data_IF_106438592391
#
_entry.id   IF_106438592391
#
_cell.length_a   1.000
_cell.length_b   1.000
_cell.length_c   1.000
_cell.angle_alpha   90.00
_cell.angle_beta   90.00
_cell.angle_gamma   90.00
#
_symmetry.space_group_name_H-M   'P 1'
#
loop_
_entity.id
_entity.type
_entity.pdbx_description
1 polymer ?
#
# COMPACT_ATOMS: atom_id res chain seq x y z
N UNK A 1 -44.23 -44.41 55.38
CA UNK A 1 -43.81 -43.54 55.62
C UNK A 1 -42.34 -42.93 55.02
N UNK A 2 -42.18 -42.56 53.85
CA UNK A 2 -41.04 -41.97 53.48
C UNK A 2 -40.49 -40.51 53.80
N UNK A 3 -38.81 -40.16 53.96
CA UNK A 3 -38.22 -38.61 53.74
C UNK A 3 -37.52 -39.13 53.15
N UNK A 4 -36.87 -38.70 51.80
CA UNK A 4 -35.60 -38.42 51.18
C UNK A 4 -35.30 -37.40 51.28
N UNK A 5 -34.37 -36.91 51.65
CA UNK A 5 -33.32 -36.32 50.62
C UNK A 5 -33.22 -35.31 50.20
N UNK A 6 -31.68 -34.76 51.30
CA UNK A 6 -31.76 -33.20 50.59
C UNK A 6 -30.05 -33.19 50.76
N UNK A 7 -29.21 -33.39 49.37
CA UNK A 7 -27.88 -33.17 49.01
C UNK A 7 -28.03 -31.62 48.50
N UNK A 8 -27.43 -30.69 49.62
CA UNK A 8 -27.29 -29.23 48.84
C UNK A 8 -26.16 -29.42 47.86
N UNK A 9 -26.65 -29.16 46.84
CA UNK A 9 -25.74 -28.52 45.36
C UNK A 9 -25.35 -26.95 44.77
N UNK A 10 -24.69 -26.55 45.75
CA UNK A 10 -23.81 -25.11 45.41
C UNK A 10 -23.35 -25.30 43.76
N UNK A 11 -24.77 -24.94 42.58
CA UNK A 11 -24.05 -24.61 41.35
C UNK A 11 -23.25 -22.78 41.85
N UNK A 12 -22.26 -23.24 41.32
CA UNK A 12 -21.04 -22.16 40.60
C UNK A 12 -21.11 -21.65 39.69
N UNK A 13 -21.73 -20.80 39.66
CA UNK A 13 -21.91 -20.15 38.11
C UNK A 13 -20.61 -19.60 37.67
N UNK A 14 -20.07 -19.98 37.03
CA UNK A 14 -18.87 -19.64 36.02
C UNK A 14 -18.92 -19.11 35.08
N UNK A 15 -19.01 -17.56 35.30
CA UNK A 15 -18.93 -16.53 34.05
C UNK A 15 -18.12 -16.43 33.19
N UNK A 16 -17.93 -17.47 32.51
CA UNK A 16 -16.82 -17.27 31.38
C UNK A 16 -17.36 -16.15 30.25
N UNK A 17 -16.39 -14.86 30.55
CA UNK A 17 -16.11 -13.74 29.55
C UNK A 17 -15.62 -14.52 28.52
N UNK A 18 -16.14 -15.07 27.42
CA UNK A 18 -15.47 -15.00 26.15
C UNK A 18 -15.47 -13.59 25.72
N UNK A 19 -13.74 -12.93 25.86
CA UNK A 19 -13.50 -12.10 24.84
C UNK A 19 -13.63 -12.15 23.61
N UNK A 20 -14.75 -12.36 22.66
CA UNK A 20 -14.69 -11.96 21.25
C UNK A 20 -13.48 -10.94 21.06
N UNK A 21 -12.44 -11.00 20.76
CA UNK A 21 -11.96 -9.35 20.29
C UNK A 21 -12.97 -9.14 18.89
N UNK A 22 -13.78 -8.17 19.15
CA UNK A 22 -14.47 -7.78 17.37
C UNK A 22 -13.73 -7.44 17.07
N UNK A 23 -13.40 -8.29 15.74
CA UNK A 23 -12.80 -8.15 14.56
C UNK A 23 -14.12 -7.29 13.81
N UNK A 24 -13.36 -6.04 14.19
CA UNK A 24 -14.21 -4.72 13.19
C UNK A 24 -13.26 -5.35 11.24
N UNK A 25 -14.78 -5.24 11.16
CA UNK A 25 -14.98 -5.52 9.93
C UNK A 25 -14.15 -4.05 9.25
N UNK A 26 -13.79 -3.80 7.97
CA UNK A 26 -13.52 -2.76 7.77
C UNK A 26 -14.96 -2.13 7.20
N UNK A 27 -14.73 -1.01 6.77
CA UNK A 27 -16.01 0.19 6.96
C UNK A 27 -16.17 -0.58 5.19
N UNK A 28 -17.23 -0.31 4.86
CA UNK A 28 -18.20 -0.15 3.45
C UNK A 28 -16.99 0.96 2.72
N UNK A 29 -17.44 1.35 1.31
CA UNK A 29 -16.91 2.66 0.83
C UNK A 29 -15.78 3.08 1.18
N UNK A 30 -14.75 2.42 1.57
CA UNK A 30 -13.17 3.01 1.40
C UNK A 30 -12.85 3.84 -0.03
N UNK A 31 -12.05 4.66 0.14
CA UNK A 31 -11.28 5.70 -0.73
C UNK A 31 -10.24 4.51 -0.77
N UNK A 32 -9.90 4.03 -1.76
CA UNK A 32 -8.50 3.00 -2.01
C UNK A 32 -7.43 3.94 -2.77
N UNK A 33 -6.48 3.91 -2.09
CA UNK A 33 -4.94 3.89 -2.77
C UNK A 33 -4.11 2.94 -2.73
N UNK A 34 -3.71 2.91 -3.52
CA UNK A 34 -2.96 1.18 -4.67
C UNK A 34 -1.37 2.25 -3.98
N UNK A 35 -0.50 1.60 -3.26
CA UNK A 35 0.51 1.89 -3.14
C UNK A 35 2.04 1.24 -3.68
N UNK A 36 2.31 1.56 -4.89
CA UNK A 36 3.51 0.95 -5.63
C UNK A 36 4.83 1.86 -5.58
N UNK A 37 5.90 0.71 -5.71
CA UNK A 37 7.21 1.32 -6.54
C UNK A 37 8.19 0.37 -5.85
N UNK A 38 9.46 1.48 -5.60
CA UNK A 38 10.41 0.59 -4.84
C UNK A 38 10.53 0.72 -2.87
N UNK A 39 11.29 0.56 -2.76
CA UNK A 39 11.97 0.64 -0.97
C UNK A 39 11.35 2.41 -0.63
N UNK A 40 11.78 3.13 -1.31
CA UNK A 40 11.53 4.26 -0.65
C UNK A 40 9.51 4.36 -0.38
N UNK A 41 8.63 3.78 -1.29
CA UNK A 41 7.18 3.59 -1.41
C UNK A 41 7.26 2.53 0.26
N UNK A 42 7.78 1.61 -0.19
CA UNK A 42 7.58 0.30 0.66
C UNK A 42 8.19 1.04 2.24
N UNK A 43 9.42 1.98 2.69
CA UNK A 43 9.60 2.32 3.45
C UNK A 43 10.49 1.98 4.29
N UNK A 44 11.83 2.80 4.67
CA UNK A 44 12.80 2.01 5.67
C UNK A 44 13.28 3.09 6.53
N UNK A 45 12.23 3.82 7.34
CA UNK A 45 12.37 5.06 8.08
C UNK A 45 12.11 4.44 9.36
N UNK A 46 12.86 4.78 10.21
CA UNK A 46 12.98 4.35 11.87
C UNK A 46 10.99 4.32 12.01
N UNK A 47 10.60 2.85 12.91
CA UNK A 47 9.29 3.04 12.97
C UNK A 47 9.21 3.10 14.48
N UNK A 48 8.00 4.24 14.87
CA UNK A 48 7.69 4.43 16.00
C UNK A 48 6.60 4.16 16.41
N UNK A 49 6.04 4.28 17.43
CA UNK A 49 4.69 3.41 18.76
C UNK A 49 4.15 4.86 17.75
N UNK A 50 2.61 4.61 17.00
CA UNK A 50 1.67 6.10 16.49
C UNK A 50 0.39 5.08 17.22
N UNK A 51 -0.51 5.69 17.43
CA UNK A 51 -2.09 5.46 17.81
C UNK A 51 -2.49 5.04 16.26
N UNK A 52 -2.69 4.35 16.07
CA UNK A 52 -3.81 3.91 14.82
C UNK A 52 -5.01 5.14 14.59
N UNK A 53 -4.87 5.80 13.71
CA UNK A 53 -6.23 6.66 12.91
C UNK A 53 -7.39 6.03 12.45
N UNK A 54 -8.56 6.23 13.14
CA UNK A 54 -9.65 5.30 13.29
C UNK A 54 -10.38 5.26 11.96
N UNK A 55 -10.01 5.84 10.91
CA UNK A 55 -10.30 5.78 9.18
C UNK A 55 -9.21 5.34 8.51
N UNK A 56 -8.38 4.66 9.08
CA UNK A 56 -7.65 4.52 8.53
C UNK A 56 -7.31 2.91 8.06
N UNK A 57 -7.15 2.38 7.39
CA UNK A 57 -7.35 0.93 7.19
C UNK A 57 -5.96 0.54 5.85
N UNK A 58 -5.67 -0.25 6.43
CA UNK A 58 -4.44 -1.35 5.41
C UNK A 58 -4.50 -2.61 5.23
N UNK A 59 -4.36 -3.15 3.96
CA UNK A 59 -4.97 -4.58 3.33
C UNK A 59 -3.44 -5.17 3.52
N UNK A 60 -3.67 -6.05 4.51
CA UNK A 60 -2.40 -6.82 4.96
C UNK A 60 -1.94 -8.00 3.76
N UNK A 61 -1.09 -8.67 4.37
CA UNK A 61 -0.22 -9.76 2.92
C UNK A 61 -1.61 -10.87 2.98
N UNK A 62 -2.33 -11.23 3.98
CA UNK A 62 -3.42 -12.54 3.67
C UNK A 62 -4.48 -11.69 3.40
N UNK A 63 -4.25 -10.57 2.46
CA UNK A 63 -5.65 -9.97 2.36
C UNK A 63 -7.13 -9.59 3.09
N UNK A 64 -6.96 -9.33 4.85
CA UNK A 64 -7.72 -8.65 5.13
C UNK A 64 -7.56 -7.20 5.97
N UNK A 65 -8.18 -7.16 5.92
CA UNK A 65 -8.45 -5.49 6.57
C UNK A 65 -8.13 -5.42 8.44
N UNK A 66 -7.23 -4.22 8.29
CA UNK A 66 -6.77 -3.80 9.49
C UNK A 66 -6.70 -2.51 9.68
N UNK A 67 -6.22 -1.83 11.00
CA UNK A 67 -6.14 -0.38 10.78
C UNK A 67 -5.02 -0.23 11.10
N UNK A 68 -4.31 1.00 10.31
CA UNK A 68 -3.43 0.87 9.57
C UNK A 68 -2.07 1.39 10.45
N UNK A 69 -1.20 0.85 10.43
CA UNK A 69 -0.01 1.22 11.20
C UNK A 69 1.14 1.14 10.47
N UNK A 70 2.52 1.53 10.44
CA UNK A 70 3.65 1.55 9.99
C UNK A 70 4.07 0.36 10.88
N UNK A 71 4.97 -0.41 9.67
CA UNK A 71 5.37 -0.34 9.03
C UNK A 71 3.78 -1.64 7.39
N UNK A 72 3.57 -0.02 6.79
CA UNK A 72 2.49 -1.00 6.04
C UNK A 72 2.91 -1.87 4.73
N UNK A 73 3.94 -1.82 4.38
CA UNK A 73 4.21 -3.17 3.14
C UNK A 73 4.94 -4.30 4.31
N UNK A 74 5.15 -5.04 3.64
CA UNK A 74 5.91 -6.54 3.56
C UNK A 74 6.82 -6.88 3.06
N UNK A 75 7.41 -6.78 2.10
CA UNK A 75 8.45 -7.08 0.69
C UNK A 75 9.98 -7.33 0.98
N UNK A 76 10.14 -6.98 2.49
CA UNK A 76 11.69 -7.24 3.02
C UNK A 76 11.56 -6.76 4.26
N UNK A 77 10.84 -7.73 5.29
CA UNK A 77 10.74 -8.03 6.24
C UNK A 77 11.63 -7.39 7.71
N UNK A 78 12.62 -7.88 6.98
CA UNK A 78 14.15 -7.58 7.83
C UNK A 78 14.38 -6.11 7.76
N UNK A 79 14.02 -4.95 7.12
CA UNK A 79 14.57 -3.49 6.82
C UNK A 79 13.42 -3.05 6.44
N UNK A 80 11.82 -2.71 6.80
CA UNK A 80 10.66 -2.25 6.19
C UNK A 80 10.68 -1.48 7.50
N UNK A 81 9.91 -0.59 7.13
CA UNK A 81 10.12 0.58 8.15
C UNK A 81 8.89 1.72 7.37
N UNK A 82 8.88 2.77 8.46
CA UNK A 82 8.05 4.30 7.74
C UNK A 82 8.06 4.30 6.41
N UNK A 83 7.42 4.39 5.71
CA UNK A 83 7.01 5.06 4.18
C UNK A 83 5.56 5.94 4.25
N UNK A 84 5.83 6.41 2.89
CA UNK A 84 5.36 7.82 3.04
C UNK A 84 3.40 7.66 2.82
N UNK A 85 3.02 6.56 2.99
CA UNK A 85 1.48 5.81 2.72
C UNK A 85 0.29 6.20 4.04
N UNK A 86 0.81 6.52 5.05
CA UNK A 86 0.71 6.84 6.15
C UNK A 86 -0.08 7.91 6.92
N UNK A 87 1.29 8.67 6.45
CA UNK A 87 1.20 10.08 6.34
C UNK A 87 0.39 10.81 5.30
N UNK A 88 0.88 10.03 3.74
CA UNK A 88 -0.49 10.81 3.17
C UNK A 88 -2.05 10.75 3.48
N UNK A 89 -2.45 9.38 3.91
CA UNK A 89 -3.64 8.76 4.63
C UNK A 89 -4.40 9.56 5.31
N UNK A 90 -3.26 10.03 6.66
CA UNK A 90 -3.95 11.07 7.55
C UNK A 90 -4.11 12.55 7.14
N UNK A 91 -3.37 13.09 5.90
CA UNK A 91 -3.86 14.37 5.17
C UNK A 91 -4.53 14.34 4.69
N UNK A 92 -5.56 12.96 3.87
CA UNK A 92 -6.42 13.11 3.32
C UNK A 92 -7.43 12.48 3.66
N UNK A 93 -7.35 12.19 5.08
CA UNK A 93 -8.80 11.79 6.07
C UNK A 93 -8.73 13.07 6.76
N UNK A 94 -7.99 14.23 7.03
CA UNK A 94 -8.10 15.59 7.95
C UNK A 94 -9.01 16.10 6.74
N UNK A 95 -8.37 16.01 5.43
CA UNK A 95 -9.23 16.76 4.82
C UNK A 95 -10.50 16.40 3.89
N UNK A 96 -10.76 15.41 4.72
CA UNK A 96 -11.88 14.65 4.09
C UNK A 96 -12.80 14.02 5.47
N UNK A 97 -13.55 14.75 6.16
CA UNK A 97 -13.93 13.88 7.74
C UNK A 97 -14.63 13.01 7.68
N UNK A 98 -15.55 13.23 6.82
CA UNK A 98 -16.70 11.40 6.75
C UNK A 98 -16.14 10.17 5.58
N UNK A 99 -14.71 10.53 5.26
CA UNK A 99 -14.35 9.20 4.37
C UNK A 99 -13.37 8.30 5.09
N UNK A 100 -13.35 6.87 4.58
CA UNK A 100 -12.58 6.25 5.29
C UNK A 100 -11.55 5.67 4.41
N UNK A 101 -10.22 5.49 4.45
CA UNK A 101 -9.43 4.96 3.58
C UNK A 101 -8.41 4.29 3.59
N UNK A 102 -8.66 3.35 2.46
CA UNK A 102 -8.22 2.01 2.74
C UNK A 102 -6.56 2.18 2.10
N UNK A 103 -5.59 1.77 2.99
CA UNK A 103 -4.38 1.77 1.68
C UNK A 103 -3.91 0.06 1.27
N UNK A 104 -3.88 -0.12 0.43
CA UNK A 104 -3.34 -1.33 -0.09
C UNK A 104 -2.03 -0.94 -0.78
N UNK A 105 -1.10 -1.53 0.31
CA UNK A 105 0.75 -1.92 0.04
C UNK A 105 0.72 -2.70 -0.98
N UNK A 106 1.48 -2.26 -2.17
CA UNK A 106 2.12 -3.16 -3.31
C UNK A 106 3.50 -3.28 -3.53
N UNK A 107 4.25 -2.20 -3.09
CA UNK A 107 5.16 -2.01 -3.19
C UNK A 107 6.84 -2.54 -2.76
N UNK A 108 8.01 -2.94 -3.73
CA UNK A 108 8.57 -4.16 -3.74
C UNK A 108 10.16 -3.64 -3.96
N UNK A 109 10.91 -3.84 -2.49
CA UNK A 109 12.24 -3.17 -2.43
C UNK A 109 13.15 -3.50 -3.64
N UNK A 110 13.90 -2.57 -4.30
CA UNK A 110 14.99 -2.61 -5.47
C UNK A 110 14.67 -3.27 -6.58
N UNK A 111 13.18 -2.95 -6.87
CA UNK A 111 12.21 -3.30 -7.90
C UNK A 111 12.87 -2.42 -9.21
N UNK A 112 13.45 -2.89 -9.99
CA UNK A 112 13.71 -1.75 -11.82
C UNK A 112 12.13 -2.13 -12.36
N UNK A 113 11.97 -0.71 -13.41
CA UNK A 113 10.56 -0.39 -13.80
C UNK A 113 10.36 -2.21 -14.46
N UNK A 114 11.24 -2.78 -14.79
CA UNK A 114 11.05 -3.85 -15.57
C UNK A 114 10.82 -5.15 -15.23
N UNK A 115 10.28 -5.30 -13.72
CA UNK A 115 9.59 -6.18 -13.18
C UNK A 115 8.44 -5.87 -12.67
N UNK A 116 7.74 -4.64 -13.49
CA UNK A 116 6.30 -3.56 -13.31
C UNK A 116 5.67 -4.74 -14.64
N UNK A 117 6.00 -5.80 -14.85
CA UNK A 117 5.14 -5.99 -15.77
C UNK A 117 4.59 -7.18 -15.91
N UNK A 118 3.35 -7.71 -16.80
CA UNK A 118 2.64 -8.75 -16.09
C UNK A 118 3.42 -10.16 -16.66
N UNK A 119 3.38 -10.98 -15.16
CA UNK A 119 4.11 -12.26 -15.49
C UNK A 119 5.45 -11.86 -15.03
N UNK A 120 6.15 -11.07 -15.20
CA UNK A 120 7.60 -10.57 -14.40
C UNK A 120 7.78 -11.34 -12.90
N UNK A 121 8.61 -12.07 -13.25
CA UNK A 121 9.41 -12.88 -11.78
C UNK A 121 10.67 -11.74 -10.81
N UNK A 122 10.30 -11.81 -9.77
CA UNK A 122 11.46 -10.25 -9.03
C UNK A 122 11.65 -12.11 -7.76
N UNK A 123 13.33 -12.46 -8.13
CA UNK A 123 13.94 -13.17 -7.76
C UNK A 123 14.30 -12.92 -6.40
N UNK A 124 14.48 -11.47 -5.86
CA UNK A 124 15.34 -10.94 -4.78
C UNK A 124 13.92 -11.04 -3.46
N UNK A 125 12.52 -10.98 -3.92
CA UNK A 125 11.77 -11.18 -3.07
C UNK A 125 10.66 -12.22 -3.31
N UNK A 126 10.65 -13.31 -3.99
CA UNK A 126 10.19 -14.54 -4.88
C UNK A 126 8.96 -14.22 -5.31
N UNK A 127 8.96 -12.96 -5.63
CA UNK A 127 7.48 -12.16 -6.02
C UNK A 127 6.74 -11.73 -7.55
N UNK A 128 5.76 -11.88 -8.11
CA UNK A 128 5.40 -10.99 -9.01
C UNK A 128 4.88 -9.22 -9.06
N UNK A 129 5.76 -8.40 -8.78
CA UNK A 129 5.35 -7.18 -8.20
C UNK A 129 3.85 -6.45 -9.22
N UNK A 130 3.83 -6.93 -10.33
CA UNK A 130 2.63 -6.46 -11.06
C UNK A 130 1.73 -6.98 -10.47
N UNK A 131 1.60 -8.46 -10.99
CA UNK A 131 -0.17 -9.23 -11.08
C UNK A 131 -0.27 -9.19 -9.58
N UNK A 132 0.83 -9.19 -8.22
CA UNK A 132 0.72 -9.29 -6.70
C UNK A 132 -0.59 -8.26 -6.57
N UNK A 133 0.38 -6.86 -6.95
CA UNK A 133 -0.45 -5.48 -6.87
C UNK A 133 -1.61 -5.59 -7.45
N UNK A 134 -1.58 -5.85 -8.62
CA UNK A 134 -3.44 -5.64 -9.39
C UNK A 134 -4.01 -6.71 -8.45
N UNK A 135 -3.59 -8.12 -8.42
CA UNK A 135 -4.15 -9.03 -7.28
C UNK A 135 -5.36 -8.16 -6.19
N UNK A 136 -4.15 -7.31 -5.50
CA UNK A 136 -4.29 -7.34 -4.37
C UNK A 136 -5.58 -5.57 -4.57
N UNK A 137 -5.03 -5.01 -5.85
CA UNK A 137 -6.60 -3.84 -5.57
C UNK A 137 -7.51 -4.58 -6.29
N UNK A 138 -7.83 -5.19 -6.95
CA UNK A 138 -9.19 -6.13 -7.68
C UNK A 138 -9.85 -6.84 -6.26
N UNK A 139 -9.33 -7.22 -5.11
CA UNK A 139 -9.33 -7.72 -3.71
C UNK A 139 -9.57 -6.69 -3.05
N UNK A 140 -9.51 -5.72 -2.86
CA UNK A 140 -9.65 -4.32 -2.17
C UNK A 140 -10.78 -3.96 -2.56
N UNK A 141 -11.39 -4.01 -4.12
CA UNK A 141 -12.57 -3.53 -4.72
C UNK A 141 -13.96 -3.79 -3.94
N UNK A 142 -13.62 -5.16 -3.50
CA UNK A 142 -14.90 -5.90 -2.33
C UNK A 142 -15.66 -4.70 -0.91
N UNK A 143 -14.99 -3.94 -0.98
CA UNK A 143 -14.65 -2.87 0.17
C UNK A 143 -14.73 -1.44 0.34
N UNK A 144 -14.45 -1.10 -1.51
CA UNK A 144 -14.27 0.06 -1.81
C UNK A 144 -14.01 0.79 -3.42
N UNK A 145 -13.71 1.54 -3.62
CA UNK A 145 -13.43 2.31 -4.70
C UNK A 145 -12.12 2.98 -5.07
N UNK A 146 -11.47 2.60 -6.24
CA UNK A 146 -9.74 3.14 -6.26
C UNK A 146 -10.04 4.32 -5.96
N UNK A 147 -9.49 5.23 -5.79
CA UNK A 147 -9.65 6.77 -5.34
C UNK A 147 -8.04 7.13 -6.01
N UNK A 148 -6.97 6.63 -5.61
CA UNK A 148 -5.74 7.17 -6.32
C UNK A 148 -4.72 5.78 -6.16
N UNK A 149 -3.25 6.54 -7.03
CA UNK A 149 -2.45 5.32 -7.35
C UNK A 149 -0.78 6.45 -6.49
N UNK A 150 -0.21 5.73 -5.86
CA UNK A 150 0.90 6.41 -5.55
C UNK A 150 2.35 5.50 -5.80
N UNK A 151 2.95 6.60 -7.04
CA UNK A 151 3.87 5.39 -7.53
C UNK A 151 5.17 6.35 -6.84
N UNK A 152 5.74 5.38 -5.83
CA UNK A 152 7.48 5.82 -6.49
C UNK A 152 8.81 4.86 -6.61
N UNK A 153 9.39 5.11 -7.26
CA UNK A 153 10.14 4.46 -7.52
C UNK A 153 10.92 5.11 -8.74
N UNK A 154 12.45 4.74 -9.67
CA UNK A 154 13.27 5.20 -10.25
C UNK A 154 15.07 4.76 -9.44
N UNK A 155 15.10 4.61 -8.63
CA UNK A 155 16.70 4.47 -8.07
C UNK A 155 17.51 3.40 -8.63
N UNK A 156 16.44 2.39 -8.94
CA UNK A 156 17.06 1.09 -10.09
C UNK A 156 17.24 0.77 -10.66
N UNK A 157 16.49 2.60 -12.06
CA UNK A 157 16.69 2.88 -13.36
C UNK A 157 17.67 4.24 -13.28
N UNK A 158 18.04 4.55 -12.70
CA UNK A 158 18.75 5.71 -12.79
C UNK A 158 20.31 5.50 -13.18
N UNK A 159 20.62 4.46 -13.99
CA UNK A 159 21.57 4.23 -15.07
C UNK A 159 21.33 4.49 -16.74
N UNK A 160 22.31 5.15 -17.14
CA UNK A 160 21.46 6.16 -18.11
C UNK A 160 21.34 5.36 -19.69
N UNK A 161 21.34 4.26 -19.71
CA UNK A 161 20.86 3.40 -20.95
C UNK A 161 19.86 2.58 -20.20
N UNK A 162 18.78 2.45 -18.71
CA UNK A 162 17.70 2.39 -18.28
C UNK A 162 16.76 3.51 -18.33
N UNK A 163 17.45 4.53 -17.93
CA UNK A 163 16.50 5.95 -17.72
C UNK A 163 15.88 6.15 -19.29
N UNK A 164 17.08 6.21 -20.58
CA UNK A 164 16.97 6.48 -21.77
C UNK A 164 14.99 5.49 -22.16
N UNK A 165 14.64 4.73 -21.63
CA UNK A 165 13.58 4.44 -22.07
C UNK A 165 12.75 4.06 -21.02
N UNK A 166 12.56 5.04 -19.49
CA UNK A 166 12.12 4.72 -18.09
C UNK A 166 10.55 5.67 -18.33
N UNK A 167 10.81 6.57 -19.45
CA UNK A 167 9.52 7.82 -19.81
C UNK A 167 7.85 6.87 -20.33
N UNK A 168 8.80 5.69 -21.24
CA UNK A 168 7.57 5.19 -22.48
C UNK A 168 7.28 3.54 -21.22
N UNK A 169 8.26 3.11 -20.73
CA UNK A 169 8.03 1.97 -19.63
C UNK A 169 6.82 2.67 -18.33
N UNK A 170 7.32 3.43 -17.86
CA UNK A 170 6.18 4.14 -16.68
C UNK A 170 4.50 4.92 -17.76
N UNK A 171 5.33 5.21 -18.98
CA UNK A 171 3.50 5.24 -19.56
C UNK A 171 2.76 4.58 -19.83
N UNK A 172 3.72 3.12 -20.31
CA UNK A 172 2.79 1.99 -20.32
C UNK A 172 2.21 1.20 -19.18
N UNK A 173 3.17 1.21 -18.42
CA UNK A 173 2.48 0.85 -16.50
C UNK A 173 1.21 1.35 -16.12
N UNK A 174 1.21 2.99 -16.03
CA UNK A 174 0.09 3.48 -15.86
C UNK A 174 -1.11 3.27 -16.64
N UNK A 175 -0.91 3.63 -18.05
CA UNK A 175 -2.16 3.04 -19.18
C UNK A 175 -2.35 1.68 -18.46
N UNK A 176 -1.98 0.47 -18.22
CA UNK A 176 -1.82 -1.03 -17.76
C UNK A 176 -2.83 -1.13 -16.54
N UNK A 177 -2.07 -0.24 -15.71
CA UNK A 177 -2.50 -0.60 -14.17
C UNK A 177 -4.34 -0.23 -14.56
N UNK A 178 -4.44 1.10 -14.97
CA UNK A 178 -5.67 1.42 -15.46
C UNK A 178 -6.71 1.15 -15.88
N UNK A 179 -6.00 0.18 -16.93
CA UNK A 179 -7.05 -0.62 -18.22
C UNK A 179 -7.40 -1.85 -16.98
N UNK A 180 -6.35 -2.65 -16.47
CA UNK A 180 -7.05 -3.68 -15.73
C UNK A 180 -7.60 -3.67 -14.60
N UNK A 181 -7.41 -2.50 -13.58
CA UNK A 181 -8.58 -2.25 -12.64
C UNK A 181 -9.49 -1.14 -13.21
N UNK A 182 -9.56 -1.28 -14.33
CA UNK A 182 -10.97 -0.34 -14.92
C UNK A 182 -11.20 1.09 -14.26
N UNK A 183 -9.65 1.76 -14.56
CA UNK A 183 -10.18 3.27 -13.32
C UNK A 183 -8.97 3.95 -14.60
N UNK A 184 -9.94 4.13 -15.69
CA UNK A 184 -9.15 5.25 -16.76
C UNK A 184 -8.82 6.55 -16.35
N UNK A 185 -9.78 7.39 -15.75
CA UNK A 185 -9.22 8.46 -14.91
C UNK A 185 -8.65 8.68 -13.59
N UNK A 186 -8.58 7.57 -12.70
CA UNK A 186 -7.71 7.37 -11.52
C UNK A 186 -6.29 8.15 -11.53
N UNK A 187 -6.12 9.15 -10.70
CA UNK A 187 -5.21 10.15 -10.58
C UNK A 187 -3.72 9.26 -9.91
N UNK A 188 -2.82 9.67 -10.51
CA UNK A 188 -1.54 8.67 -10.20
C UNK A 188 -0.56 10.10 -9.77
N UNK A 189 -0.33 9.69 -8.56
CA UNK A 189 0.25 10.89 -7.61
C UNK A 189 2.17 9.93 -7.84
N UNK A 190 2.90 10.72 -8.32
CA UNK A 190 4.52 9.95 -8.34
C UNK A 190 5.53 11.14 -7.94
N UNK A 191 6.26 10.54 -6.78
CA UNK A 191 7.12 11.00 -6.43
C UNK A 191 8.56 10.57 -7.03
N UNK A 192 9.12 12.08 -6.72
CA UNK A 192 10.57 12.31 -7.28
C UNK A 192 11.45 11.76 -6.32
N UNK A 193 12.65 11.32 -7.10
CA UNK A 193 13.81 10.91 -6.23
C UNK A 193 14.25 11.87 -5.22
N UNK A 194 14.05 11.32 -4.13
CA UNK A 194 14.97 12.54 -3.24
C UNK A 194 16.30 12.84 -3.43
N UNK A 195 16.59 14.25 -2.98
CA UNK A 195 17.51 15.20 -3.31
C UNK A 195 19.24 14.55 -3.05
N UNK A 196 19.08 13.56 -1.50
CA UNK A 196 20.03 12.96 -1.20
C UNK A 196 20.70 11.64 -2.19
N UNK A 197 19.87 11.15 -2.80
CA UNK A 197 20.14 10.55 -3.92
C UNK A 197 20.37 10.48 -4.93
N UNK A 198 19.69 11.61 -5.76
CA UNK A 198 20.61 12.48 -6.47
C UNK A 198 21.98 13.00 -6.62
N UNK A 199 21.78 13.92 -5.67
CA UNK A 199 23.46 14.04 -4.85
C UNK A 199 24.87 13.17 -5.24
N UNK A 200 23.92 12.00 -4.69
CA UNK A 200 24.71 11.02 -4.54
C UNK A 200 24.93 9.90 -5.72
N UNK A 201 24.22 10.66 -6.66
CA UNK A 201 24.07 9.43 -7.77
C UNK A 201 23.56 10.21 -9.26
N UNK A 202 24.26 11.05 -9.71
CA UNK A 202 23.97 12.01 -10.41
C UNK A 202 23.02 11.87 -11.72
N UNK A 203 23.62 10.62 -11.99
CA UNK A 203 22.49 9.93 -13.35
C UNK A 203 21.14 9.99 -12.95
N UNK A 204 20.45 9.80 -11.51
CA UNK A 204 18.75 9.36 -11.02
C UNK A 204 18.55 11.04 -11.32
N UNK A 205 18.87 12.33 -11.49
CA UNK A 205 18.37 13.24 -12.04
C UNK A 205 17.59 13.60 -13.72
N UNK A 206 18.26 12.51 -14.10
CA UNK A 206 17.64 12.25 -15.47
C UNK A 206 15.91 11.13 -15.25
N UNK A 207 16.42 10.44 -14.15
CA UNK A 207 15.06 10.19 -13.78
C UNK A 207 13.72 11.41 -13.21
N UNK A 208 14.30 12.08 -12.16
CA UNK A 208 13.68 13.28 -12.00
C UNK A 208 12.80 14.10 -12.94
N UNK A 209 14.03 14.55 -13.82
CA UNK A 209 13.45 15.22 -14.93
C UNK A 209 12.17 14.69 -16.06
N UNK A 210 12.70 12.87 -16.32
CA UNK A 210 11.41 12.32 -16.57
C UNK A 210 10.05 12.36 -16.28
N UNK A 211 10.25 11.99 -14.94
CA UNK A 211 9.13 11.95 -14.06
C UNK A 211 8.17 13.42 -13.53
N UNK A 212 8.93 14.63 -13.57
CA UNK A 212 8.38 15.89 -13.84
C UNK A 212 7.94 15.73 -15.37
N UNK A 213 8.36 15.81 -16.24
CA UNK A 213 7.54 15.77 -17.66
C UNK A 213 6.58 15.23 -17.36
N UNK A 214 5.83 14.43 -17.14
CA UNK A 214 5.38 13.14 -17.44
C UNK A 214 3.93 13.92 -17.30
N UNK A 215 3.45 14.98 -16.63
CA UNK A 215 2.34 15.38 -16.07
C UNK A 215 2.04 15.95 -17.60
N UNK A 216 2.24 16.66 -18.50
CA UNK A 216 2.41 16.95 -19.95
C UNK A 216 1.54 16.42 -20.69
N UNK A 217 2.38 14.92 -20.77
CA UNK A 217 1.86 14.30 -21.68
C UNK A 217 0.58 13.19 -21.55
N UNK A 218 0.72 12.79 -19.95
CA UNK A 218 -0.85 11.72 -20.01
C UNK A 218 -1.76 12.48 -18.60
N UNK A 219 -2.41 12.26 -18.83
CA UNK A 219 -4.08 13.20 -17.84
C UNK A 219 -4.01 12.28 -16.70
N UNK A 220 -4.42 13.41 -15.85
CA UNK A 220 -4.28 12.33 -14.37
C UNK A 220 -2.79 12.47 -13.65
N UNK A 221 -1.85 12.98 -13.65
CA UNK A 221 -0.90 12.44 -13.39
C UNK A 221 -0.56 13.13 -12.89
N UNK A 222 0.45 13.84 -11.63
CA UNK A 222 0.88 14.75 -10.47
C UNK A 222 2.09 14.04 -10.55
N UNK A 223 2.94 15.19 -9.78
CA UNK A 223 4.76 14.89 -9.43
C UNK A 223 4.73 15.43 -8.39
N UNK A 224 5.30 14.85 -7.39
CA UNK A 224 5.62 15.52 -5.74
C UNK A 224 7.19 15.40 -5.74
#
# INVERSE_FOLDING_TARGET
>A
MNRTGFVKTCSLLLLLVVCLALRQDAPPRLQLFLLIGQSNMAGRGAVDAETPHPRIWMLTKEQTWVPAQDPLHFDKPAVVGVGPGLAFAQKVADAHAEQHIGLIPGAVGGSAIDVWEPGAYYAPTKSHPYDEAIERAKKAFENGQLAGILWHQGESDSRPDKAAVYAQKLTILIKRIRADLRAENVPVLIGTLGDFYVQKNPNARSINTILTALPATLPNVYVV
#
